data_IF_361522977261
#
_entry.id   IF_361522977261
#
_cell.length_a   1.000
_cell.length_b   1.000
_cell.length_c   1.000
_cell.angle_alpha   90.00
_cell.angle_beta   90.00
_cell.angle_gamma   90.00
#
_symmetry.space_group_name_H-M   'P 1'
#
loop_
_entity.id
_entity.type
_entity.pdbx_description
1 polymer ?
#
# COMPACT_ATOMS: atom_id res chain seq x y z
N UNK A 1 -10.99 -15.46 17.39
CA UNK A 1 -11.65 -14.49 16.75
C UNK A 1 -10.13 -12.97 16.46
N UNK A 2 -9.42 -12.91 15.54
CA UNK A 2 -8.92 -11.22 15.95
C UNK A 2 -10.00 -10.25 15.45
N UNK A 3 -10.21 -9.27 16.12
CA UNK A 3 -11.33 -8.31 15.82
C UNK A 3 -10.62 -7.20 15.17
N UNK A 4 -11.05 -6.57 14.25
CA UNK A 4 -10.78 -5.25 13.33
C UNK A 4 -10.05 -4.50 13.71
N UNK A 5 -10.05 -4.29 15.34
CA UNK A 5 -9.46 -3.51 16.66
C UNK A 5 -8.15 -4.12 16.81
N UNK A 6 -7.69 -5.38 17.25
CA UNK A 6 -6.55 -6.13 16.79
C UNK A 6 -5.69 -6.15 15.61
N UNK A 7 -6.15 -6.37 14.03
CA UNK A 7 -5.60 -5.96 12.92
C UNK A 7 -4.97 -4.35 12.82
N UNK A 8 -6.08 -3.89 13.14
CA UNK A 8 -6.02 -2.26 13.18
C UNK A 8 -3.97 -2.13 14.34
N UNK A 9 -4.30 -2.91 15.76
CA UNK A 9 -3.48 -1.94 16.42
C UNK A 9 -2.00 -3.08 16.08
N UNK A 10 -1.50 -4.36 15.51
CA UNK A 10 -0.98 -4.94 14.55
C UNK A 10 -0.42 -4.00 13.36
N UNK A 11 -1.23 -3.70 12.91
CA UNK A 11 -1.03 -2.94 11.85
C UNK A 11 0.32 -1.57 12.61
N UNK A 12 -0.44 -0.75 13.63
CA UNK A 12 0.12 0.71 13.89
C UNK A 12 1.71 -0.28 14.85
N UNK A 13 1.19 -0.71 15.47
CA UNK A 13 2.73 -1.54 16.53
C UNK A 13 4.16 -2.18 15.63
N UNK A 14 3.42 -2.33 14.14
CA UNK A 14 4.32 -2.87 13.37
C UNK A 14 4.87 -1.25 12.93
N UNK A 15 4.81 -0.15 12.57
CA UNK A 15 4.73 1.28 12.05
C UNK A 15 5.38 2.10 13.19
N UNK A 16 5.45 1.58 14.15
CA UNK A 16 6.39 2.27 15.34
C UNK A 16 8.02 2.03 15.38
N UNK A 17 8.97 2.09 14.84
CA UNK A 17 10.31 2.13 15.45
C UNK A 17 11.12 0.78 14.33
N UNK A 18 10.81 0.20 13.36
CA UNK A 18 11.10 -0.86 12.71
C UNK A 18 12.01 -0.37 10.96
N UNK A 19 13.29 -1.14 11.06
CA UNK A 19 13.94 -0.26 10.00
C UNK A 19 13.11 -1.16 8.80
N UNK A 20 13.02 -0.20 7.67
CA UNK A 20 11.83 -0.56 6.78
C UNK A 20 12.06 -2.36 6.07
N UNK A 21 13.36 -2.48 5.68
CA UNK A 21 13.72 -4.08 5.48
C UNK A 21 13.71 -5.08 6.47
N UNK A 22 13.62 -5.05 7.87
CA UNK A 22 13.18 -5.62 8.71
C UNK A 22 11.86 -5.79 8.76
N UNK A 23 11.31 -5.22 8.76
CA UNK A 23 9.58 -4.71 8.30
C UNK A 23 9.28 -5.36 7.17
N UNK A 24 9.76 -5.63 5.94
CA UNK A 24 9.83 -6.45 5.07
C UNK A 24 9.78 -8.11 5.25
N UNK A 25 10.95 -8.21 5.94
CA UNK A 25 10.99 -9.23 5.76
C UNK A 25 9.92 -9.94 7.16
N UNK A 26 9.63 -9.23 7.80
CA UNK A 26 8.91 -9.96 9.21
C UNK A 26 7.63 -10.18 8.41
N UNK A 27 7.02 -9.18 7.57
CA UNK A 27 5.89 -8.95 7.23
C UNK A 27 5.62 -10.09 5.64
N UNK A 28 6.89 -10.14 5.09
CA UNK A 28 6.99 -11.52 4.05
C UNK A 28 7.15 -12.83 4.79
N UNK A 29 7.49 -13.10 6.17
CA UNK A 29 7.36 -14.41 6.67
C UNK A 29 5.83 -13.96 7.69
N UNK A 30 5.70 -13.39 7.79
CA UNK A 30 3.84 -13.20 8.72
C UNK A 30 2.80 -13.69 7.57
N UNK A 31 3.23 -13.08 6.34
CA UNK A 31 2.07 -13.15 5.41
C UNK A 31 2.63 -14.70 4.36
N UNK A 32 3.65 -14.75 4.51
CA UNK A 32 3.29 -16.35 3.57
C UNK A 32 3.13 -17.71 4.51
N UNK A 33 3.67 -17.32 6.10
CA UNK A 33 2.85 -18.37 6.82
C UNK A 33 1.63 -18.49 7.51
N UNK A 34 0.75 -17.29 7.08
CA UNK A 34 -0.49 -17.06 7.44
C UNK A 34 -1.23 -16.86 6.00
N UNK A 35 -0.60 -16.55 4.53
CA UNK A 35 -1.42 -15.77 3.73
C UNK A 35 -2.75 -16.51 3.29
N UNK A 36 -2.80 -17.98 3.83
CA UNK A 36 -3.89 -19.12 3.08
C UNK A 36 -4.94 -18.81 4.14
N UNK A 37 -4.81 -18.46 5.80
CA UNK A 37 -5.42 -18.15 6.73
C UNK A 37 -5.84 -16.46 6.67
N UNK A 38 -5.19 -15.82 5.85
CA UNK A 38 -5.63 -14.13 5.86
C UNK A 38 -6.54 -14.37 4.56
N UNK A 39 -6.54 -15.55 3.52
CA UNK A 39 -7.29 -15.76 2.03
C UNK A 39 -8.51 -16.56 2.99
N UNK A 40 -8.26 -17.30 3.89
CA UNK A 40 -9.59 -17.83 4.55
C UNK A 40 -10.27 -17.22 5.46
N UNK A 41 -9.58 -15.41 6.04
CA UNK A 41 -10.23 -14.74 6.88
C UNK A 41 -10.74 -13.51 5.70
N UNK A 42 -10.37 -13.72 4.53
CA UNK A 42 -11.34 -12.76 3.46
C UNK A 42 -12.13 -13.31 2.83
N UNK A 43 -12.97 -14.55 3.30
CA UNK A 43 -14.23 -14.60 3.27
C UNK A 43 -14.81 -14.44 4.55
N UNK A 44 -13.89 -13.45 5.01
CA UNK A 44 -14.58 -12.50 6.38
C UNK A 44 -14.93 -10.96 6.37
N UNK A 45 -14.07 -10.89 5.08
CA UNK A 45 -13.42 -9.23 5.19
C UNK A 45 -14.77 -9.06 4.11
N UNK A 46 -15.17 -7.94 4.88
CA UNK A 46 -16.12 -6.78 4.01
C UNK A 46 -15.99 -6.89 2.37
N UNK A 47 -16.68 -6.31 1.60
CA UNK A 47 -16.34 -6.30 0.37
C UNK A 47 -15.43 -4.87 0.22
N UNK A 48 -15.57 -4.03 1.03
CA UNK A 48 -14.39 -2.85 1.29
C UNK A 48 -13.53 -2.96 1.48
N UNK A 49 -13.23 -4.09 2.34
CA UNK A 49 -11.52 -4.40 2.93
C UNK A 49 -11.17 -5.22 2.13
N UNK A 50 -11.64 -6.67 0.98
CA UNK A 50 -11.35 -6.99 -0.07
C UNK A 50 -10.83 -6.09 -1.17
N UNK A 51 -11.66 -5.11 -1.30
CA UNK A 51 -11.49 -3.66 -2.32
C UNK A 51 -10.17 -3.70 -2.06
N UNK A 52 -9.71 -3.02 -0.98
CA UNK A 52 -8.51 -2.31 -0.46
C UNK A 52 -7.34 -3.10 -0.19
N UNK A 53 -7.58 -4.22 0.06
CA UNK A 53 -6.32 -5.17 0.00
C UNK A 53 -5.92 -5.33 -1.77
N UNK A 54 -6.61 -5.89 -2.66
CA UNK A 54 -6.56 -5.86 -3.97
C UNK A 54 -5.99 -4.68 -4.51
N UNK A 55 -6.85 -3.37 -4.19
CA UNK A 55 -6.22 -2.28 -4.71
C UNK A 55 -4.66 -1.74 -4.28
N UNK A 56 -4.48 -2.38 -2.97
CA UNK A 56 -2.76 -2.26 -2.61
C UNK A 56 -2.00 -2.92 -3.08
N UNK A 57 -2.61 -4.14 -3.56
CA UNK A 57 -1.85 -5.04 -4.39
C UNK A 57 -1.35 -5.00 -5.49
N UNK A 58 -2.52 -4.69 -6.28
CA UNK A 58 -2.27 -4.14 -7.91
C UNK A 58 -1.43 -2.74 -7.58
N UNK A 59 -1.49 -2.47 -6.55
CA UNK A 59 -1.10 -0.50 -7.12
C UNK A 59 0.80 -0.72 -6.95
N UNK A 60 0.44 -1.71 -5.74
CA UNK A 60 2.80 -1.65 -5.98
C UNK A 60 3.20 -3.45 -6.50
N UNK A 61 2.31 -4.03 -6.92
CA UNK A 61 2.62 -4.77 -8.25
C UNK A 61 3.88 -4.77 -9.24
N UNK A 62 4.32 -5.64 -9.64
CA UNK A 62 4.96 -5.17 -10.70
C UNK A 62 4.19 -5.12 -11.63
N UNK A 63 4.89 -4.63 -13.31
CA UNK A 63 4.15 -4.44 -14.43
C UNK A 63 3.86 -5.57 -14.84
N UNK A 64 4.25 -6.73 -14.60
CA UNK A 64 3.87 -8.22 -15.43
C UNK A 64 2.87 -8.80 -13.93
N UNK A 65 2.83 -8.46 -12.93
CA UNK A 65 1.79 -8.57 -11.93
C UNK A 65 0.41 -8.41 -11.92
N UNK A 66 0.67 -6.76 -12.07
CA UNK A 66 -0.61 -6.37 -11.93
C UNK A 66 -1.75 -6.83 -12.59
N UNK A 67 -1.39 -6.80 -13.96
CA UNK A 67 -2.98 -7.39 -14.31
C UNK A 67 -3.31 -8.94 -14.11
N UNK A 68 -2.36 -9.71 -13.66
CA UNK A 68 -2.52 -11.09 -12.91
C UNK A 68 -3.90 -10.76 -12.30
N UNK A 69 -3.22 -9.81 -10.79
CA UNK A 69 -4.30 -9.05 -9.70
C UNK A 69 -5.49 -8.64 -10.39
N UNK A 70 -5.27 -8.13 -11.43
CA UNK A 70 -6.45 -7.25 -11.97
C UNK A 70 -7.95 -8.30 -12.66
N UNK A 71 -7.12 -9.61 -12.83
CA UNK A 71 -8.11 -10.22 -13.53
C UNK A 71 -8.64 -11.50 -12.76
N UNK A 72 -8.12 -11.09 -11.16
CA UNK A 72 -8.57 -12.12 -10.19
C UNK A 72 -9.67 -12.49 -9.80
N UNK A 73 -10.50 -13.39 -9.77
CA UNK A 73 -12.13 -13.45 -9.77
C UNK A 73 -12.40 -13.40 -8.34
N UNK A 74 -12.04 -12.98 -7.65
CA UNK A 74 -12.50 -12.54 -6.15
C UNK A 74 -12.09 -10.70 -5.84
N UNK A 75 -11.85 -10.42 -7.50
CA UNK A 75 -11.84 -9.12 -6.62
C UNK A 75 -13.00 -8.21 -7.02
N UNK A 76 -12.99 -7.12 -5.99
CA UNK A 76 -14.48 -6.66 -6.27
C UNK A 76 -14.05 -5.49 -6.98
N UNK A 77 -15.07 -4.87 -7.96
CA UNK A 77 -15.27 -4.03 -9.17
C UNK A 77 -14.76 -2.83 -8.01
N UNK A 78 -14.87 -2.42 -7.60
CA UNK A 78 -14.56 -0.76 -6.49
C UNK A 78 -13.31 -0.77 -6.71
N UNK A 79 -12.30 -1.69 -6.08
CA UNK A 79 -10.95 -2.14 -6.57
C UNK A 79 -10.57 -0.83 -7.44
N UNK A 80 -10.99 -0.73 -8.73
CA UNK A 80 -10.29 -0.24 -9.89
C UNK A 80 -10.69 1.20 -9.63
N UNK A 81 -11.62 1.45 -8.91
CA UNK A 81 -11.58 3.15 -8.27
C UNK A 81 -10.76 3.38 -7.23
N UNK A 82 -10.42 2.22 -6.42
CA UNK A 82 -9.35 2.53 -5.32
C UNK A 82 -7.94 2.49 -5.77
N UNK A 83 -7.47 1.88 -6.92
CA UNK A 83 -6.21 1.74 -7.77
C UNK A 83 -6.38 2.97 -8.57
N UNK A 84 -6.85 4.00 -9.20
CA UNK A 84 -7.14 4.74 -9.88
C UNK A 84 -6.85 6.08 -8.98
N UNK A 85 -7.91 6.22 -7.72
CA UNK A 85 -7.03 7.17 -6.46
C UNK A 85 -5.98 7.20 -6.53
N UNK A 86 -5.29 5.74 -5.69
CA UNK A 86 -4.20 5.92 -4.99
C UNK A 86 -3.02 6.47 -6.38
N UNK A 87 -3.21 5.48 -7.58
CA UNK A 87 -2.54 6.69 -8.56
C UNK A 87 -2.23 7.73 -8.89
N UNK A 88 -3.28 8.68 -8.88
CA UNK A 88 -3.48 10.13 -8.58
C UNK A 88 -2.81 10.76 -7.51
N UNK A 89 -2.97 9.99 -5.94
CA UNK A 89 -2.59 10.45 -4.58
C UNK A 89 -1.19 10.54 -4.82
N UNK A 90 -0.70 9.70 -5.50
CA UNK A 90 0.63 9.43 -5.57
C UNK A 90 1.76 10.17 -6.36
N UNK A 91 0.87 10.53 -7.48
CA UNK A 91 1.26 11.41 -8.71
C UNK A 91 1.24 13.10 -8.07
N UNK A 92 0.25 13.38 -7.74
CA UNK A 92 0.17 14.36 -7.02
C UNK A 92 1.18 14.74 -5.86
N UNK A 93 1.52 13.34 -4.93
CA UNK A 93 2.42 13.84 -3.94
C UNK A 93 4.21 14.15 -4.68
N UNK A 94 4.16 13.31 -5.74
CA UNK A 94 5.39 13.25 -6.80
C UNK A 94 5.55 14.96 -6.97
N UNK A 95 4.49 15.09 -7.63
CA UNK A 95 4.87 17.07 -8.33
C UNK A 95 5.22 17.72 -6.97
N UNK A 96 4.18 17.58 -5.62
CA UNK A 96 5.06 18.05 -4.41
C UNK A 96 5.73 18.72 -4.26
N UNK A 97 6.68 17.17 -3.65
CA UNK A 97 7.79 17.05 -4.19
C UNK A 97 8.65 17.44 -4.75
N UNK A 98 9.00 17.26 -5.91
CA UNK A 98 9.29 18.26 -6.94
C UNK A 98 9.25 19.52 -7.11
N UNK A 99 8.56 20.44 -6.49
CA UNK A 99 8.42 21.65 -6.95
C UNK A 99 8.77 22.05 -5.40
N UNK A 100 8.44 21.63 -4.07
CA UNK A 100 9.53 21.90 -3.15
C UNK A 100 11.05 21.73 -3.49
N UNK A 101 11.67 20.58 -4.00
CA UNK A 101 12.82 20.45 -4.04
C UNK A 101 13.06 21.40 -5.27
N UNK A 102 12.38 21.97 -6.41
CA UNK A 102 12.93 23.02 -7.42
C UNK A 102 12.96 24.76 -6.36
N UNK A 103 12.09 24.57 -5.49
CA UNK A 103 11.91 25.91 -4.74
C UNK A 103 13.06 25.77 -3.66
N UNK A 104 13.44 24.87 -3.43
CA UNK A 104 14.53 24.84 -2.33
C UNK A 104 16.02 25.00 -3.39
N UNK A 105 16.04 24.29 -4.50
CA UNK A 105 17.36 24.52 -5.24
C UNK A 105 17.22 26.05 -6.12
N UNK A 106 16.51 26.69 -6.35
CA UNK A 106 16.29 27.81 -6.68
C UNK A 106 16.88 29.01 -5.25
N UNK A 107 16.12 28.44 -4.26
CA UNK A 107 16.33 29.47 -3.25
C UNK A 107 18.24 29.48 -2.58
N UNK A 108 19.13 28.30 -2.53
CA UNK A 108 20.34 28.31 -2.73
C UNK A 108 21.02 28.83 -3.68
N UNK A 109 20.78 28.46 -5.00
CA UNK A 109 21.45 29.29 -6.30
C UNK A 109 21.50 30.75 -5.75
N UNK A 110 20.53 31.43 -5.31
CA UNK A 110 20.21 33.07 -5.13
C UNK A 110 20.87 33.41 -3.77
N UNK A 111 21.78 32.13 -3.09
CA UNK A 111 22.54 32.83 -1.74
C UNK A 111 23.69 32.76 -1.83
N UNK A 112 24.36 31.81 -3.04
CA UNK A 112 25.55 31.76 -3.26
C UNK A 112 26.33 32.51 -4.76
N UNK A 113 25.43 33.84 -4.95
CA UNK A 113 25.78 34.35 -5.61
C UNK A 113 25.88 35.95 -5.32
#
# INVERSE_FOLDING_TARGET
MASPKALRRVLADLTEDLARDELEDIMRELLSRKLSKIIDSTNALDEEGLAWLFALAEFHASKSAAPRIAEHVLRPEETTKLVARLKTEAANQRAAKAAAKAEREAAKAQNDG
#
